data_IF_647788746043
#
_entry.id   IF_647788746043
#
_cell.length_a   1.000
_cell.length_b   1.000
_cell.length_c   1.000
_cell.angle_alpha   90.00
_cell.angle_beta   90.00
_cell.angle_gamma   90.00
#
_symmetry.space_group_name_H-M   'P 1'
#
loop_
_entity.id
_entity.type
_entity.pdbx_description
1 polymer ?
#
# COMPACT_ATOMS: atom_id res chain seq x y z
N UNK A 1 -11.20 -6.15 0.87
CA UNK A 1 -10.41 -6.33 -0.15
C UNK A 1 -9.13 -6.70 0.11
N UNK A 2 -8.21 -6.35 1.19
CA UNK A 2 -7.15 -6.90 1.95
C UNK A 2 -7.60 -8.22 2.39
N UNK A 3 -8.78 -9.14 2.70
CA UNK A 3 -8.88 -10.24 3.33
C UNK A 3 -8.95 -11.57 2.03
N UNK A 4 -9.34 -10.63 1.29
CA UNK A 4 -9.30 -11.60 -0.21
C UNK A 4 -7.69 -11.75 -0.54
N UNK A 5 -7.66 -10.79 -0.73
CA UNK A 5 -5.76 -10.88 -0.97
C UNK A 5 -5.00 -12.15 -0.17
N UNK A 6 -5.56 -12.10 1.17
CA UNK A 6 -4.90 -12.71 2.02
C UNK A 6 -5.03 -14.35 2.32
N UNK A 7 -6.03 -14.20 1.58
CA UNK A 7 -6.66 -15.71 1.31
C UNK A 7 -6.42 -16.29 0.26
N UNK A 8 -5.77 -15.77 -0.97
CA UNK A 8 -4.92 -16.24 -1.93
C UNK A 8 -3.51 -17.14 -1.85
N UNK A 9 -3.80 -18.46 -2.08
CA UNK A 9 -2.84 -19.04 -1.77
C UNK A 9 -1.41 -19.27 -2.73
N UNK A 10 -1.31 -18.07 -3.69
CA UNK A 10 -0.58 -17.66 -4.97
C UNK A 10 0.35 -16.91 -4.16
N UNK A 11 -0.37 -15.64 -3.49
CA UNK A 11 0.46 -14.68 -2.47
C UNK A 11 0.81 -15.56 -1.11
N UNK A 12 0.32 -15.96 -0.84
CA UNK A 12 0.85 -16.92 0.67
C UNK A 12 1.30 -17.41 0.66
N UNK A 13 2.25 -18.51 -0.49
CA UNK A 13 2.94 -19.29 -0.50
C UNK A 13 4.02 -19.02 -1.23
N UNK A 14 3.92 -17.56 -2.14
CA UNK A 14 4.84 -17.50 -2.81
C UNK A 14 5.81 -15.92 -1.92
N UNK A 15 7.19 -16.61 -1.94
CA UNK A 15 8.09 -14.90 -0.90
C UNK A 15 7.41 -13.44 -1.59
N UNK A 16 7.84 -13.84 -2.88
CA UNK A 16 7.30 -12.07 -3.47
C UNK A 16 5.39 -11.71 -3.22
N UNK A 17 4.73 -12.77 -3.05
CA UNK A 17 3.22 -12.61 -3.13
C UNK A 17 3.06 -12.40 -1.45
N UNK A 18 3.98 -12.76 -0.55
CA UNK A 18 4.15 -12.49 1.17
C UNK A 18 4.68 -10.76 1.24
N UNK A 19 5.47 -10.58 0.63
CA UNK A 19 6.07 -9.04 0.62
C UNK A 19 4.91 -8.35 0.50
N UNK A 20 4.62 -8.83 -0.86
CA UNK A 20 3.16 -7.73 -1.27
C UNK A 20 1.91 -7.41 0.15
N UNK A 21 1.92 -8.22 0.54
CA UNK A 21 0.77 -8.55 1.49
C UNK A 21 1.06 -7.98 2.68
N UNK A 22 2.32 -8.29 3.15
CA UNK A 22 2.74 -7.42 3.75
C UNK A 22 2.53 -5.75 3.77
N UNK A 23 3.24 -5.14 2.87
CA UNK A 23 3.29 -3.67 2.37
C UNK A 23 2.06 -3.62 2.03
N UNK A 24 0.81 -3.70 1.69
CA UNK A 24 -0.24 -3.50 1.34
C UNK A 24 -1.04 -3.66 3.30
N UNK A 25 -0.87 -4.45 4.14
CA UNK A 25 -1.09 -4.42 5.64
C UNK A 25 -0.89 -3.18 6.40
N UNK A 26 0.68 -2.57 5.83
CA UNK A 26 0.93 -1.32 6.93
C UNK A 26 0.09 -0.19 6.18
N UNK A 27 -0.53 0.33 5.48
CA UNK A 27 -1.22 0.72 4.93
C UNK A 27 -3.04 1.11 5.58
N UNK A 28 -2.79 -0.15 6.24
CA UNK A 28 -4.12 -0.54 6.78
C UNK A 28 -4.61 0.08 8.46
N UNK A 29 -3.89 0.88 8.90
CA UNK A 29 -3.84 1.94 9.75
C UNK A 29 -5.31 2.97 9.91
N UNK A 30 -6.25 2.77 10.19
CA UNK A 30 -7.50 3.75 10.49
C UNK A 30 -7.40 4.73 11.34
N UNK A 31 -7.73 5.83 10.70
CA UNK A 31 -7.82 7.16 11.44
C UNK A 31 -7.24 7.68 12.49
N UNK A 32 -7.92 7.00 13.38
CA UNK A 32 -7.55 6.67 15.01
C UNK A 32 -6.59 6.81 15.40
N UNK A 33 -6.16 5.67 15.31
CA UNK A 33 -4.55 5.20 15.12
C UNK A 33 -3.67 6.17 14.53
N UNK A 34 -3.78 6.70 13.40
CA UNK A 34 -2.94 7.79 13.11
C UNK A 34 -3.16 9.11 13.82
N UNK A 35 -4.40 9.57 14.11
CA UNK A 35 -4.25 10.85 15.61
C UNK A 35 -3.24 10.78 16.60
N UNK A 36 -3.42 9.41 16.99
CA UNK A 36 -2.58 8.72 17.89
C UNK A 36 -1.26 8.52 17.95
N UNK A 37 -0.97 8.45 16.61
CA UNK A 37 0.41 7.81 16.55
C UNK A 37 0.57 9.80 15.75
N UNK A 38 0.61 10.52 15.42
CA UNK A 38 0.75 12.08 15.00
C UNK A 38 0.98 12.81 16.14
N UNK A 39 0.11 12.43 17.54
CA UNK A 39 0.21 13.29 18.56
C UNK A 39 1.50 12.56 19.60
N UNK A 40 2.29 11.71 19.11
CA UNK A 40 3.38 11.13 19.35
C UNK A 40 4.60 11.49 19.00
N UNK A 41 4.23 12.21 18.08
CA UNK A 41 5.36 12.24 16.96
C UNK A 41 5.87 14.23 17.03
N UNK A 42 7.37 14.25 17.14
CA UNK A 42 7.55 15.98 16.99
C UNK A 42 7.08 17.09 16.28
N UNK A 43 5.89 18.12 16.57
CA UNK A 43 5.39 18.80 15.46
C UNK A 43 6.57 19.66 13.86
N UNK A 44 7.85 19.23 14.26
CA UNK A 44 9.06 20.04 13.13
C UNK A 44 8.89 18.49 11.94
N UNK A 45 9.04 17.15 12.78
CA UNK A 45 8.53 16.48 11.33
C UNK A 45 7.64 15.86 10.60
N UNK A 46 6.73 16.92 11.07
CA UNK A 46 5.16 17.22 10.41
C UNK A 46 5.35 17.03 8.96
N UNK A 47 5.87 17.40 8.59
CA UNK A 47 6.31 18.02 7.38
C UNK A 47 7.11 16.81 6.35
N UNK A 48 8.16 16.24 6.76
CA UNK A 48 8.88 15.22 6.58
C UNK A 48 8.14 13.63 6.19
N UNK A 49 7.21 13.40 6.99
CA UNK A 49 6.04 12.71 7.75
C UNK A 49 4.91 12.64 5.95
N UNK A 50 4.67 13.93 6.06
CA UNK A 50 3.63 13.95 4.95
C UNK A 50 4.44 13.80 3.24
N UNK A 51 5.48 14.30 3.33
CA UNK A 51 5.98 14.08 2.33
C UNK A 51 6.35 12.34 1.85
N UNK A 52 7.02 12.11 2.88
CA UNK A 52 6.83 10.31 2.76
C UNK A 52 5.86 9.60 2.43
N UNK A 53 4.41 10.59 2.94
CA UNK A 53 3.50 9.45 3.02
C UNK A 53 2.70 9.81 1.28
N UNK A 54 3.18 10.88 0.79
CA UNK A 54 2.89 11.38 -0.57
C UNK A 54 3.71 10.59 -1.95
N UNK A 55 4.76 10.70 -1.30
CA UNK A 55 5.96 9.40 -2.10
C UNK A 55 5.09 8.28 -2.34
N UNK A 56 5.10 7.91 -0.99
CA UNK A 56 4.46 6.37 -1.12
C UNK A 56 3.08 6.33 -1.95
N UNK A 57 2.07 7.32 -1.54
CA UNK A 57 1.04 7.56 -2.26
C UNK A 57 0.98 7.45 -3.97
N UNK A 58 2.24 8.39 -4.37
CA UNK A 58 2.84 8.35 -6.02
C UNK A 58 3.00 6.61 -6.61
N UNK A 59 3.97 6.40 -5.48
CA UNK A 59 4.48 4.60 -6.17
C UNK A 59 3.29 3.82 -6.00
N UNK A 60 2.07 3.88 -4.95
CA UNK A 60 1.30 2.89 -5.30
C UNK A 60 0.26 3.81 -6.15
N UNK A 61 0.19 4.58 -7.03
CA UNK A 61 -0.46 5.22 -8.06
C UNK A 61 -0.12 4.20 -9.39
N UNK A 62 1.37 4.61 -9.55
CA UNK A 62 1.90 4.32 -10.56
C UNK A 62 1.21 2.56 -10.49
N UNK A 63 1.79 2.05 -9.96
CA UNK A 63 1.85 0.38 -10.22
C UNK A 63 0.24 -0.17 -9.77
N UNK A 64 -0.40 1.09 -9.37
CA UNK A 64 -2.20 0.63 -9.87
C UNK A 64 -2.33 0.58 -11.46
N UNK A 65 -1.84 1.92 -12.18
CA UNK A 65 -1.85 2.59 -13.41
C UNK A 65 -1.29 1.34 -13.95
N UNK A 66 -0.09 0.76 -13.61
CA UNK A 66 0.41 -0.85 -14.43
C UNK A 66 -0.12 -1.70 -14.62
N UNK A 67 -0.83 -2.15 -13.15
CA UNK A 67 -1.63 -2.93 -13.25
C UNK A 67 -2.95 -2.91 -14.86
N UNK A 68 -3.85 -2.23 -14.73
CA UNK A 68 -4.81 -1.50 -15.26
C UNK A 68 -4.68 -1.57 -16.79
N UNK A 69 -3.27 -1.23 -17.15
CA UNK A 69 -2.18 -1.07 -18.33
C UNK A 69 -2.16 -2.45 -18.92
N UNK A 70 -1.47 -3.29 -17.85
CA UNK A 70 -1.27 -4.65 -18.22
C UNK A 70 -2.60 -5.59 -18.20
N UNK A 71 -3.67 -5.65 -17.37
CA UNK A 71 -4.87 -6.07 -17.82
C UNK A 71 -5.53 -5.82 -19.23
N UNK A 72 -5.65 -4.47 -19.67
CA UNK A 72 -5.82 -3.46 -21.36
C UNK A 72 -5.02 -4.45 -22.15
N UNK A 73 -3.73 -4.98 -22.23
CA UNK A 73 -3.25 -5.45 -22.81
C UNK A 73 -3.19 -6.97 -23.20
N UNK A 74 -3.68 -7.75 -22.18
CA UNK A 74 -4.27 -9.19 -22.01
C UNK A 74 -5.17 -9.13 -22.73
N UNK A 75 -6.55 -8.71 -22.48
CA UNK A 75 -7.41 -8.38 -23.12
C UNK A 75 -7.90 -7.69 -24.66
N UNK A 76 -6.48 -7.30 -25.42
CA UNK A 76 -6.47 -6.96 -26.71
C UNK A 76 -6.15 -8.15 -28.08
N UNK A 77 -5.26 -9.43 -26.64
CA UNK A 77 -4.68 -10.20 -27.22
C UNK A 77 -5.96 -11.59 -27.62
#
# INVERSE_FOLDING_TARGET
>A
MLERLKADPALRLSETGRVLLRMLTMHSIDGQEWERILHRVPPHLYGVIAEFAREHARVWTECADRLENWVATLAAE
#
